data_IF_663181078952
#
_entry.id   IF_663181078952
#
_cell.length_a   1.000
_cell.length_b   1.000
_cell.length_c   1.000
_cell.angle_alpha   90.00
_cell.angle_beta   90.00
_cell.angle_gamma   90.00
#
_symmetry.space_group_name_H-M   'P 1'
#
loop_
_entity.id
_entity.type
_entity.pdbx_description
1 polymer ?
#
# COMPACT_ATOMS: atom_id res chain seq x y z
N UNK A 1 46.68 -20.21 -35.51
CA UNK A 1 47.13 -19.35 -34.18
C UNK A 1 45.88 -18.35 -34.11
N UNK A 2 46.13 -17.29 -35.12
CA UNK A 2 45.27 -15.89 -35.81
C UNK A 2 43.52 -16.29 -35.49
N UNK A 3 43.14 -17.51 -36.00
CA UNK A 3 41.66 -18.52 -35.91
C UNK A 3 40.94 -18.58 -34.64
N UNK A 4 42.24 -19.11 -33.92
CA UNK A 4 41.56 -19.50 -32.45
C UNK A 4 41.84 -17.90 -31.21
N UNK A 5 42.51 -17.47 -31.40
CA UNK A 5 42.28 -16.03 -31.06
C UNK A 5 41.58 -14.85 -31.63
N UNK A 6 40.36 -14.86 -32.72
CA UNK A 6 39.42 -14.72 -33.05
C UNK A 6 38.07 -15.45 -32.56
N UNK A 7 38.32 -16.27 -32.21
CA UNK A 7 36.84 -17.67 -31.48
C UNK A 7 37.14 -17.10 -30.01
N UNK A 8 38.38 -16.96 -29.15
CA UNK A 8 37.92 -16.61 -27.81
C UNK A 8 37.23 -15.08 -27.42
N UNK A 9 37.89 -14.42 -28.49
CA UNK A 9 37.51 -12.77 -28.20
C UNK A 9 35.80 -12.62 -28.79
N UNK A 10 35.39 -13.39 -29.36
CA UNK A 10 33.56 -13.33 -29.80
C UNK A 10 33.08 -14.50 -28.86
N UNK A 11 33.61 -15.67 -27.86
CA UNK A 11 33.32 -16.26 -27.20
C UNK A 11 33.34 -15.20 -25.78
N UNK A 12 34.23 -14.33 -25.75
CA UNK A 12 34.94 -12.92 -24.43
C UNK A 12 33.28 -12.20 -24.56
N UNK A 13 32.85 -11.75 -25.63
CA UNK A 13 32.14 -10.71 -25.58
C UNK A 13 30.85 -11.44 -25.54
N UNK A 14 30.23 -12.30 -25.82
CA UNK A 14 29.06 -13.25 -25.91
C UNK A 14 28.86 -13.18 -24.56
N UNK A 15 29.98 -13.80 -23.41
CA UNK A 15 30.25 -13.92 -22.38
C UNK A 15 29.77 -12.47 -20.93
N UNK A 16 30.67 -11.32 -21.72
CA UNK A 16 30.35 -9.56 -21.34
C UNK A 16 28.81 -9.58 -21.14
N UNK A 17 28.21 -9.83 -23.30
CA UNK A 17 26.99 -9.58 -23.50
C UNK A 17 25.96 -10.46 -22.25
N UNK A 18 26.25 -11.87 -21.93
CA UNK A 18 25.80 -12.35 -21.03
C UNK A 18 25.74 -11.78 -19.78
N UNK A 19 26.62 -11.34 -18.96
CA UNK A 19 27.21 -10.86 -17.99
C UNK A 19 26.13 -9.61 -18.03
N UNK A 20 26.12 -8.84 -18.81
CA UNK A 20 25.74 -7.44 -19.11
C UNK A 20 24.33 -7.52 -19.39
N UNK A 21 24.11 -8.72 -19.53
CA UNK A 21 22.34 -8.41 -19.32
C UNK A 21 21.66 -8.82 -18.34
N UNK A 22 22.15 -10.15 -17.22
CA UNK A 22 22.25 -10.62 -16.18
C UNK A 22 22.48 -9.03 -14.97
N UNK A 23 23.55 -8.48 -15.76
CA UNK A 23 23.43 -7.62 -14.07
C UNK A 23 23.22 -5.98 -14.50
N UNK A 24 22.47 -5.60 -16.30
CA UNK A 24 21.85 -3.99 -16.44
C UNK A 24 20.93 -4.51 -16.80
N UNK A 25 20.12 -5.55 -17.29
CA UNK A 25 18.59 -5.37 -17.95
C UNK A 25 17.73 -6.89 -17.52
N UNK A 26 18.36 -7.89 -16.26
CA UNK A 26 17.23 -8.84 -15.75
C UNK A 26 16.61 -7.78 -14.59
N UNK A 27 16.98 -7.33 -13.40
CA UNK A 27 16.20 -6.90 -12.23
C UNK A 27 16.77 -5.89 -11.62
N UNK A 28 15.94 -4.89 -11.69
CA UNK A 28 15.80 -4.13 -10.49
C UNK A 28 14.98 -2.71 -11.15
N UNK A 29 14.01 -2.58 -11.95
CA UNK A 29 13.03 -1.49 -12.11
C UNK A 29 11.50 -2.05 -12.18
N UNK A 30 11.29 -3.20 -11.61
CA UNK A 30 9.37 -3.85 -11.93
C UNK A 30 8.92 -3.86 -10.41
N UNK A 31 9.76 -4.65 -9.23
CA UNK A 31 9.66 -5.16 -7.73
C UNK A 31 9.43 -3.41 -6.91
N UNK A 32 10.00 -2.40 -7.24
CA UNK A 32 9.72 -1.51 -6.19
C UNK A 32 8.32 -1.16 -7.06
N UNK A 33 7.78 -0.82 -8.14
CA UNK A 33 6.44 -0.19 -8.64
C UNK A 33 5.38 -1.03 -7.93
N UNK A 34 5.28 -2.06 -7.67
CA UNK A 34 4.02 -2.59 -7.36
C UNK A 34 3.86 -2.11 -5.98
N UNK A 35 5.27 -2.04 -5.23
CA UNK A 35 4.84 -1.66 -3.46
C UNK A 35 4.53 -0.63 -3.30
N UNK A 36 5.03 0.76 -4.83
CA UNK A 36 4.79 2.21 -4.51
C UNK A 36 3.52 2.04 -4.94
N UNK A 37 2.80 1.42 -5.55
CA UNK A 37 1.55 1.33 -6.37
C UNK A 37 0.00 1.12 -5.06
N UNK A 38 0.71 0.25 -4.18
CA UNK A 38 0.08 -0.10 -3.00
C UNK A 38 -0.01 0.89 -1.98
N UNK A 39 0.84 1.79 -1.77
CA UNK A 39 1.29 2.62 -0.69
C UNK A 39 0.41 3.46 -0.99
N UNK A 40 1.04 4.45 -2.82
CA UNK A 40 0.38 5.31 -2.59
C UNK A 40 -1.07 5.25 -3.41
N UNK A 41 -1.36 4.94 -4.59
CA UNK A 41 -2.47 4.62 -4.94
C UNK A 41 -3.88 5.64 -4.83
N UNK A 42 -4.15 6.14 -5.54
CA UNK A 42 -5.53 6.73 -5.24
C UNK A 42 -6.82 5.90 -4.97
N UNK A 43 -7.46 6.42 -3.86
CA UNK A 43 -8.88 5.51 -3.62
C UNK A 43 -9.63 6.28 -4.52
N UNK A 44 -10.75 5.03 -4.87
CA UNK A 44 -12.20 5.11 -5.67
C UNK A 44 -13.07 5.72 -4.33
N UNK A 45 -13.03 6.52 -3.86
CA UNK A 45 -14.11 6.70 -3.11
C UNK A 45 -15.53 7.23 -4.00
N UNK A 46 -16.81 6.26 -3.57
CA UNK A 46 -18.22 6.49 -3.56
C UNK A 46 -18.49 7.40 -2.38
N UNK A 47 -18.18 8.67 -2.74
CA UNK A 47 -19.25 9.81 -2.00
C UNK A 47 -20.80 9.62 -1.59
N UNK A 48 -21.59 9.57 -0.80
CA UNK A 48 -22.70 9.91 -1.61
C UNK A 48 -22.97 11.61 -1.56
N UNK A 49 -24.07 11.23 -2.44
CA UNK A 49 -24.61 13.02 -2.92
C UNK A 49 -25.76 13.11 -2.39
N UNK A 50 -24.98 14.83 -2.29
CA UNK A 50 -26.30 15.48 -1.62
C UNK A 50 -27.62 15.12 -1.69
N UNK A 51 -28.71 14.65 -0.89
CA UNK A 51 -30.13 14.15 -1.24
C UNK A 51 -30.98 15.95 -1.26
N UNK A 52 -31.33 16.66 -1.78
CA UNK A 52 -31.37 18.07 -1.97
C UNK A 52 -32.72 18.24 -0.62
N UNK A 53 -32.71 19.31 0.15
CA UNK A 53 -33.18 19.67 0.90
C UNK A 53 -34.22 19.02 1.62
N UNK A 54 -34.27 17.80 1.88
CA UNK A 54 -34.82 16.88 2.52
C UNK A 54 -34.50 17.07 4.00
N UNK A 55 -35.75 17.38 5.03
CA UNK A 55 -34.79 16.61 6.19
C UNK A 55 -34.70 15.51 6.39
N UNK A 56 -33.29 15.33 6.99
CA UNK A 56 -32.99 13.62 7.09
C UNK A 56 -32.84 13.17 8.28
N UNK A 57 -32.84 12.27 9.04
CA UNK A 57 -32.02 11.87 10.41
C UNK A 57 -30.74 12.13 10.36
N UNK A 58 -30.01 12.27 11.56
CA UNK A 58 -28.40 11.91 11.84
C UNK A 58 -27.95 10.51 11.13
N UNK A 59 -29.05 9.51 11.04
CA UNK A 59 -28.42 8.37 10.43
C UNK A 59 -28.62 7.92 9.48
N UNK A 60 -29.17 8.50 8.92
CA UNK A 60 -29.87 8.86 7.46
C UNK A 60 -28.40 9.50 6.62
N UNK A 61 -28.14 10.54 7.81
CA UNK A 61 -26.92 10.91 7.08
C UNK A 61 -25.41 10.28 7.10
N UNK A 62 -25.28 9.61 8.42
CA UNK A 62 -24.00 9.11 8.20
C UNK A 62 -23.86 7.60 7.68
N UNK A 63 -25.02 6.33 7.44
CA UNK A 63 -24.84 5.50 7.03
C UNK A 63 -24.68 5.38 5.51
N UNK A 64 -24.68 6.35 4.42
CA UNK A 64 -24.46 6.47 3.70
C UNK A 64 -22.75 6.30 3.67
N UNK A 65 -21.94 7.27 4.25
CA UNK A 65 -20.38 7.74 4.63
C UNK A 65 -19.94 6.27 5.51
N UNK A 66 -21.01 5.67 6.20
CA UNK A 66 -20.47 4.26 6.91
C UNK A 66 -20.21 3.33 5.84
N UNK A 67 -20.79 3.41 4.70
CA UNK A 67 -20.82 2.21 3.44
C UNK A 67 -19.30 2.48 2.60
N UNK A 68 -19.25 3.97 2.30
CA UNK A 68 -18.05 4.69 1.47
C UNK A 68 -16.44 4.15 2.60
N UNK A 69 -17.13 4.54 4.08
CA UNK A 69 -16.24 4.06 4.98
C UNK A 69 -15.20 2.70 5.50
N UNK A 70 -16.04 1.94 4.83
CA UNK A 70 -16.22 0.04 4.90
C UNK A 70 -15.74 0.08 3.29
N UNK A 71 -15.53 0.51 2.53
CA UNK A 71 -14.73 0.28 0.99
C UNK A 71 -13.50 0.61 0.93
N UNK A 72 -13.31 1.90 1.99
CA UNK A 72 -11.95 2.20 1.84
C UNK A 72 -11.31 1.94 3.01
N UNK A 73 -11.74 0.81 3.88
CA UNK A 73 -11.08 0.15 4.94
C UNK A 73 -10.68 -1.63 4.29
N UNK A 74 -11.76 -2.11 3.08
CA UNK A 74 -11.76 -2.57 2.27
C UNK A 74 -10.29 -2.90 1.21
N UNK A 75 -9.99 -1.99 1.16
CA UNK A 75 -9.39 -1.67 -0.04
C UNK A 75 -8.18 -1.48 0.60
N UNK A 76 -7.77 -0.67 1.81
CA UNK A 76 -6.53 -0.68 2.38
C UNK A 76 -5.85 -1.85 3.00
N UNK A 77 -6.80 -3.19 3.33
CA UNK A 77 -6.22 -4.00 3.85
C UNK A 77 -5.89 -4.93 2.45
N UNK A 78 -6.50 -4.85 1.39
CA UNK A 78 -6.15 -5.78 0.20
C UNK A 78 -4.21 -5.51 -0.22
N UNK A 79 -4.43 -3.85 0.09
CA UNK A 79 -3.25 -3.08 -0.26
C UNK A 79 -1.97 -3.79 0.86
N UNK A 80 -2.55 -3.85 2.11
CA UNK A 80 -1.65 -4.39 3.07
C UNK A 80 -1.21 -5.85 2.75
N UNK A 81 -1.80 -6.63 2.50
CA UNK A 81 -1.97 -8.25 2.27
C UNK A 81 -0.84 -8.00 0.81
N UNK A 82 -0.85 -7.09 -0.07
CA UNK A 82 -0.15 -6.93 -1.35
C UNK A 82 1.16 -7.04 -0.89
N UNK A 83 1.30 -5.71 0.17
CA UNK A 83 2.62 -5.13 0.89
C UNK A 83 3.12 -6.34 1.21
N UNK A 84 2.53 -6.88 1.78
CA UNK A 84 3.36 -8.35 2.87
C UNK A 84 3.60 -9.09 1.91
N UNK A 85 2.93 -9.87 0.92
CA UNK A 85 2.71 -10.68 -0.34
C UNK A 85 4.25 -10.39 -0.89
N UNK A 86 4.46 -9.14 -1.29
CA UNK A 86 6.25 -8.22 -2.04
C UNK A 86 6.64 -8.72 -0.79
N UNK A 87 6.85 -8.65 0.07
CA UNK A 87 8.09 -8.66 1.53
C UNK A 87 8.00 -9.83 1.19
N UNK A 88 7.25 -10.82 1.72
CA UNK A 88 7.66 -12.43 1.68
C UNK A 88 8.17 -12.99 0.53
N UNK A 89 7.29 -12.37 -0.82
CA UNK A 89 8.72 -12.82 -2.44
C UNK A 89 9.99 -12.55 -2.39
N UNK A 90 9.92 -10.94 -2.33
CA UNK A 90 11.56 -10.96 -2.11
C UNK A 90 12.35 -11.56 -1.31
N UNK A 91 11.92 -12.13 -0.40
CA UNK A 91 12.85 -12.33 1.03
C UNK A 91 12.57 -13.91 0.80
N UNK A 92 11.83 -14.35 -0.06
CA UNK A 92 12.21 -15.91 -0.77
C UNK A 92 13.15 -16.01 -1.54
N UNK A 93 12.93 -14.98 -2.71
CA UNK A 93 14.17 -14.62 -4.09
C UNK A 93 15.27 -14.49 -3.42
N UNK A 94 15.63 -13.44 -2.42
CA UNK A 94 16.85 -13.40 -2.07
C UNK A 94 17.58 -14.55 -1.42
N UNK A 95 16.92 -15.26 -0.76
CA UNK A 95 17.34 -16.25 0.11
C UNK A 95 17.73 -17.12 -0.74
N UNK A 96 16.59 -17.39 -1.51
CA UNK A 96 17.07 -18.53 -2.87
C UNK A 96 18.69 -18.31 -3.54
N UNK A 97 18.75 -16.80 -4.06
CA UNK A 97 20.12 -16.62 -4.80
C UNK A 97 21.06 -16.68 -3.63
N UNK A 98 21.10 -16.81 -2.65
CA UNK A 98 22.70 -16.73 -1.63
C UNK A 98 22.70 -15.49 -1.46
N UNK A 99 22.22 -14.38 -1.50
CA UNK A 99 22.36 -12.69 -0.90
C UNK A 99 22.52 -13.13 0.36
N UNK A 100 23.10 -12.43 1.16
CA UNK A 100 22.99 -11.81 2.67
C UNK A 100 21.94 -10.42 2.98
N UNK A 101 20.59 -11.66 3.44
CA UNK A 101 19.68 -10.29 3.28
C UNK A 101 19.97 -9.79 4.52
N UNK A 102 19.62 -8.53 4.65
CA UNK A 102 19.51 -7.66 5.82
C UNK A 102 18.04 -7.56 6.57
N UNK A 103 18.06 -7.92 7.70
CA UNK A 103 16.57 -7.78 8.28
C UNK A 103 16.00 -6.35 8.79
N UNK A 104 17.50 -5.16 8.42
CA UNK A 104 16.95 -3.92 8.40
C UNK A 104 16.78 -3.39 7.28
N UNK A 105 17.19 -3.87 6.12
CA UNK A 105 16.51 -3.50 4.60
C UNK A 105 15.42 -3.59 4.47
N UNK A 106 15.06 -4.97 4.54
CA UNK A 106 13.28 -5.38 4.33
C UNK A 106 12.19 -4.35 5.30
N UNK A 107 13.01 -4.36 7.02
CA UNK A 107 11.80 -3.29 7.66
C UNK A 107 12.03 -2.09 7.50
N UNK A 108 13.04 -1.46 7.16
CA UNK A 108 12.94 0.02 6.36
C UNK A 108 12.04 -0.26 5.43
N UNK A 109 11.94 -0.96 4.50
CA UNK A 109 11.52 -0.75 3.15
C UNK A 109 9.98 -1.42 3.24
N UNK A 110 9.24 -2.23 3.87
CA UNK A 110 8.37 -2.61 3.97
C UNK A 110 7.30 -1.67 4.78
N UNK A 111 8.26 -1.08 5.97
CA UNK A 111 7.18 -0.27 6.95
C UNK A 111 7.55 1.15 6.30
N UNK A 112 8.38 1.80 5.26
CA UNK A 112 8.40 2.99 4.52
C UNK A 112 6.99 2.84 3.71
N UNK A 113 6.93 1.39 2.88
CA UNK A 113 5.63 1.32 2.63
C UNK A 113 4.52 1.22 3.24
N UNK A 114 4.51 1.15 4.36
CA UNK A 114 3.39 0.93 5.49
C UNK A 114 2.79 2.42 5.87
N UNK A 115 3.95 2.87 6.07
CA UNK A 115 3.83 4.59 6.30
C UNK A 115 3.03 5.18 5.56
N UNK A 116 3.44 4.92 3.88
CA UNK A 116 2.71 5.95 2.59
C UNK A 116 1.37 5.73 2.57
N UNK A 117 1.21 4.28 3.16
CA UNK A 117 -0.26 3.77 2.88
C UNK A 117 -1.59 4.23 3.89
N UNK A 118 -0.51 4.23 5.04
CA UNK A 118 -1.24 5.01 6.28
C UNK A 118 -1.78 6.47 5.65
N UNK A 119 -0.20 7.15 5.34
CA UNK A 119 -0.83 9.01 4.71
C UNK A 119 -1.81 9.19 3.74
N UNK A 120 -1.65 7.75 2.93
CA UNK A 120 -2.83 8.03 1.83
C UNK A 120 -3.81 7.52 2.17
N UNK A 121 -4.35 6.28 3.17
CA UNK A 121 -5.46 6.45 3.72
C UNK A 121 -6.25 7.17 4.88
N UNK A 122 -5.10 7.95 5.43
CA UNK A 122 -5.57 9.16 6.62
C UNK A 122 -6.22 10.10 5.49
N UNK A 123 -5.53 10.60 4.21
CA UNK A 123 -6.14 12.04 3.49
C UNK A 123 -7.40 11.20 2.71
N UNK A 124 -7.68 9.90 2.13
CA UNK A 124 -8.97 9.20 2.01
C UNK A 124 -10.02 9.38 2.80
N UNK A 125 -9.56 9.28 4.01
CA UNK A 125 -10.43 8.85 5.47
C UNK A 125 -10.53 10.21 5.36
N UNK A 126 -10.29 11.52 5.77
CA UNK A 126 -10.58 12.76 5.40
C UNK A 126 -11.63 13.45 4.27
N UNK A 127 -11.45 12.98 3.07
CA UNK A 127 -12.48 12.85 2.12
C UNK A 127 -13.82 12.64 2.67
N UNK A 128 -13.99 11.51 3.51
CA UNK A 128 -15.21 10.96 3.68
C UNK A 128 -15.63 11.95 5.04
N UNK A 129 -14.79 12.27 5.66
CA UNK A 129 -14.75 12.55 7.17
C UNK A 129 -15.24 13.78 7.35
N UNK A 130 -14.89 14.65 6.57
CA UNK A 130 -14.98 16.42 6.44
C UNK A 130 -16.42 16.54 5.66
N UNK A 131 -17.55 15.91 4.68
CA UNK A 131 -18.47 16.19 4.37
C UNK A 131 -19.33 15.84 5.25
N UNK A 132 -18.92 14.21 5.63
CA UNK A 132 -19.99 13.70 6.58
C UNK A 132 -20.33 14.79 7.99
N UNK A 133 -19.32 15.53 7.97
CA UNK A 133 -19.17 16.69 9.08
C UNK A 133 -20.05 17.87 9.30
N UNK A 134 -20.31 18.31 7.76
CA UNK A 134 -20.35 19.26 6.88
C UNK A 134 -22.25 19.23 6.54
N UNK A 135 -22.25 18.07 6.54
CA UNK A 135 -23.97 17.67 6.43
C UNK A 135 -24.13 17.56 7.36
N UNK A 136 -23.80 16.88 8.79
CA UNK A 136 -24.42 16.40 9.84
C UNK A 136 -25.13 18.01 10.72
N UNK A 137 -23.63 19.23 10.22
CA UNK A 137 -24.21 20.38 10.97
C UNK A 137 -25.21 21.26 9.98
N UNK A 138 -24.91 21.53 8.82
CA UNK A 138 -26.38 21.79 7.69
C UNK A 138 -27.67 21.18 8.26
N UNK A 139 -27.75 19.91 8.27
CA UNK A 139 -29.02 19.66 9.08
C UNK A 139 -29.51 19.64 10.60
N UNK A 140 -28.54 20.66 11.10
CA UNK A 140 -28.48 21.25 12.26
C UNK A 140 -28.28 20.13 13.79
N UNK A 141 -27.61 19.21 13.41
CA UNK A 141 -27.06 17.90 13.82
C UNK A 141 -25.78 18.57 14.54
N UNK A 142 -25.10 17.56 15.98
CA UNK A 142 -24.02 18.52 15.86
C UNK A 142 -23.03 17.27 15.54
N UNK A 143 -21.59 17.88 15.30
CA UNK A 143 -20.57 16.91 14.30
C UNK A 143 -20.47 15.84 15.34
N UNK A 144 -20.35 15.94 16.58
CA UNK A 144 -19.81 14.77 17.89
C UNK A 144 -20.64 13.30 17.54
N UNK A 145 -21.75 13.28 16.46
CA UNK A 145 -22.24 12.03 15.76
C UNK A 145 -21.55 11.51 15.29
N UNK A 146 -20.47 12.18 14.37
CA UNK A 146 -19.31 11.63 13.66
C UNK A 146 -18.29 10.88 14.19
N UNK A 147 -17.96 11.40 15.21
CA UNK A 147 -16.89 10.85 16.46
C UNK A 147 -17.03 9.50 16.18
N UNK A 148 -17.68 8.58 16.17
CA UNK A 148 -17.87 7.09 16.35
C UNK A 148 -16.63 6.40 14.91
N UNK A 149 -16.90 6.92 14.01
CA UNK A 149 -16.48 6.87 12.71
C UNK A 149 -15.36 6.86 12.66
N UNK A 150 -14.82 8.52 13.30
CA UNK A 150 -13.22 8.44 13.51
C UNK A 150 -12.54 7.49 14.41
N UNK A 151 -13.39 7.11 15.75
CA UNK A 151 -12.55 6.23 17.10
C UNK A 151 -12.64 5.31 15.91
N UNK A 152 -13.50 4.21 15.43
CA UNK A 152 -13.18 3.59 14.61
C UNK A 152 -12.03 3.25 13.99
N UNK A 153 -12.21 4.04 12.61
CA UNK A 153 -11.00 4.46 11.83
C UNK A 153 -9.45 3.97 12.62
N UNK A 154 -9.71 5.42 13.79
CA UNK A 154 -7.98 4.96 14.30
C UNK A 154 -7.76 3.65 15.38
N UNK A 155 -9.10 2.89 15.43
CA UNK A 155 -8.80 1.81 15.81
C UNK A 155 -8.22 0.47 15.15
N UNK A 156 -8.37 0.60 13.93
CA UNK A 156 -8.24 -0.02 12.64
C UNK A 156 -7.14 0.07 12.27
N UNK A 157 -6.26 1.27 12.03
CA UNK A 157 -4.67 1.85 11.69
C UNK A 157 -4.45 1.24 13.04
N UNK A 158 -4.34 1.42 14.21
CA UNK A 158 -3.58 0.63 15.02
C UNK A 158 -3.63 -0.75 14.91
N UNK A 159 -4.62 -1.25 14.52
CA UNK A 159 -4.86 -3.00 14.89
C UNK A 159 -3.75 -3.43 13.16
N UNK A 160 -3.87 -2.80 12.53
CA UNK A 160 -2.86 -3.00 11.24
C UNK A 160 -1.46 -2.72 11.32
N UNK A 161 -1.14 -1.76 12.49
CA UNK A 161 0.38 -1.78 12.56
C UNK A 161 0.98 -2.86 13.41
N UNK A 162 0.07 -3.05 14.60
CA UNK A 162 0.36 -4.38 15.24
C UNK A 162 0.29 -6.08 14.61
N UNK A 163 -0.62 -6.08 13.70
CA UNK A 163 -0.77 -7.19 12.76
C UNK A 163 0.36 -6.77 11.71
N UNK A 164 1.05 -5.93 11.14
CA UNK A 164 2.08 -5.67 10.52
C UNK A 164 3.66 -5.89 11.11
N UNK A 165 3.28 -5.47 12.41
CA UNK A 165 4.89 -5.96 13.56
C UNK A 165 4.65 -7.12 13.66
N UNK A 166 3.77 -7.90 14.06
CA UNK A 166 3.33 -9.49 14.31
C UNK A 166 4.00 -10.00 12.78
N UNK A 167 3.70 -10.02 11.78
CA UNK A 167 4.02 -10.70 10.39
C UNK A 167 5.62 -10.46 10.47
N UNK A 168 6.22 -9.39 10.82
CA UNK A 168 7.57 -9.07 10.51
C UNK A 168 8.60 -9.31 11.75
N UNK A 169 7.87 -10.28 12.51
CA UNK A 169 8.30 -10.61 13.94
C UNK A 169 8.45 -12.10 13.49
N UNK A 170 7.59 -12.71 13.01
CA UNK A 170 7.06 -14.51 12.36
C UNK A 170 7.92 -14.64 11.39
N UNK A 171 7.91 -13.45 10.28
CA UNK A 171 9.34 -14.13 9.42
C UNK A 171 10.76 -14.42 9.32
N UNK A 172 10.90 -14.13 10.66
CA UNK A 172 12.62 -13.73 11.10
C UNK A 172 12.98 -14.84 12.25
#
# INVERSE_FOLDING_TARGET
MKKIALFLVVVLLILAGYIGYLFFFKTYDTADKEVDQLAEGEYKLSLPQETGSSALSAEEIIEPYRTTYKELIGEAENRIDGIVSEAEEEFVEKKQSGEDISYSYFFNKYNSAADRLEASTDEAFEEIYKPLKAQLEEQGYKSEAAEDLKREYQKTKKGWRASLMQSAKESF
#
